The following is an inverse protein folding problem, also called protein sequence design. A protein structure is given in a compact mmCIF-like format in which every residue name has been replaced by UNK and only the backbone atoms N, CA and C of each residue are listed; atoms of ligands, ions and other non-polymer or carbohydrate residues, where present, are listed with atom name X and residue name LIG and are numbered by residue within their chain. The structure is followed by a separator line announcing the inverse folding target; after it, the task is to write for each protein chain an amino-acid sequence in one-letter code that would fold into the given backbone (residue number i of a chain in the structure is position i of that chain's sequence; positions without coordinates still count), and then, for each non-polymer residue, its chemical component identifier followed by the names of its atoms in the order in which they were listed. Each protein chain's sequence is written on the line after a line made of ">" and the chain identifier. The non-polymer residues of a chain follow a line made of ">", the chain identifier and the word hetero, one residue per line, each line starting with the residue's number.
data_IF_024578082723
#
_entry.id   IF_024578082723
#
_cell.length_a   1.000
_cell.length_b   1.000
_cell.length_c   1.000
_cell.angle_alpha   90.00
_cell.angle_beta   90.00
_cell.angle_gamma   90.00
#
_symmetry.space_group_name_H-M   'P 1'
#
loop_
_entity.id
_entity.type
_entity.pdbx_description
1 polymer ?
#
# COMPACT_ATOMS: atom_id res chain seq x y z
N UNK A 1 5.41 11.68 -30.05
CA UNK A 1 5.57 11.21 -28.78
C UNK A 1 5.97 9.58 -29.36
N UNK A 2 7.22 9.32 -29.78
CA UNK A 2 7.55 8.03 -30.36
C UNK A 2 7.33 6.52 -28.77
N UNK A 3 7.00 5.76 -29.88
CA UNK A 3 6.78 4.49 -29.55
C UNK A 3 7.75 3.88 -28.77
N UNK A 4 9.11 3.83 -29.01
CA UNK A 4 10.11 3.88 -27.85
C UNK A 4 10.18 4.34 -26.50
N UNK A 5 9.71 5.36 -26.23
CA UNK A 5 9.55 6.28 -24.76
C UNK A 5 8.47 5.20 -24.05
N UNK A 6 6.63 5.19 -24.92
CA UNK A 6 6.31 4.04 -24.18
C UNK A 6 6.57 2.41 -23.92
N UNK A 7 7.80 2.22 -24.27
CA UNK A 7 7.71 0.91 -23.93
C UNK A 7 8.87 0.73 -22.63
N UNK A 8 9.64 2.25 -22.43
CA UNK A 8 10.91 2.68 -21.27
C UNK A 8 9.47 2.63 -20.37
N UNK A 9 8.46 3.41 -20.54
CA UNK A 9 7.82 3.74 -19.17
C UNK A 9 7.43 2.84 -18.95
N UNK A 10 6.86 1.44 -19.70
CA UNK A 10 5.78 0.21 -19.06
C UNK A 10 7.05 -0.56 -18.22
N UNK A 11 7.96 -0.63 -19.24
CA UNK A 11 9.11 -1.75 -18.44
C UNK A 11 9.37 -1.31 -17.08
N UNK A 12 10.08 0.17 -16.99
CA UNK A 12 10.37 0.93 -15.44
C UNK A 12 9.02 0.30 -14.20
N UNK A 13 7.59 0.95 -14.90
CA UNK A 13 6.58 0.77 -14.27
C UNK A 13 6.29 -0.95 -14.12
N UNK A 14 6.71 -1.97 -14.55
CA UNK A 14 6.86 -3.31 -14.23
C UNK A 14 7.77 -3.61 -12.92
N UNK A 15 9.03 -3.20 -13.38
CA UNK A 15 10.13 -3.41 -12.17
C UNK A 15 9.70 -2.55 -11.25
N UNK A 16 9.10 -1.52 -10.62
CA UNK A 16 8.64 -0.76 -9.54
C UNK A 16 7.55 -1.52 -8.84
N UNK A 17 6.35 -2.21 -9.59
CA UNK A 17 5.76 -2.89 -9.08
C UNK A 17 5.81 -3.90 -8.51
N UNK A 18 6.77 -4.83 -9.31
CA UNK A 18 7.80 -5.95 -8.00
C UNK A 18 8.43 -5.67 -7.17
N UNK A 19 8.74 -4.66 -7.19
CA UNK A 19 10.32 -4.21 -5.76
C UNK A 19 8.79 -4.09 -4.51
N UNK A 20 7.49 -3.31 -4.64
CA UNK A 20 6.50 -3.07 -4.04
C UNK A 20 5.66 -4.35 -3.17
N UNK A 21 5.86 -5.49 -4.26
CA UNK A 21 5.30 -6.71 -3.88
C UNK A 21 6.03 -7.42 -3.06
N UNK A 22 7.32 -7.12 -2.87
CA UNK A 22 8.48 -7.88 -2.04
C UNK A 22 8.79 -7.45 -1.28
N UNK A 23 8.47 -6.06 -0.52
CA UNK A 23 8.26 -5.46 0.48
C UNK A 23 6.99 -5.90 1.44
N UNK A 24 5.83 -6.20 0.81
CA UNK A 24 4.79 -7.00 1.03
C UNK A 24 4.78 -8.47 1.45
N UNK A 25 5.75 -9.04 0.78
CA UNK A 25 5.59 -10.57 1.07
C UNK A 25 6.49 -10.79 1.84
N UNK A 26 7.89 -10.07 2.21
CA UNK A 26 8.59 -9.87 2.81
C UNK A 26 8.29 -8.97 4.51
N UNK A 27 7.39 -8.24 4.67
CA UNK A 27 7.01 -7.83 6.09
C UNK A 27 5.82 -9.09 6.13
N UNK A 28 4.87 -9.68 5.25
CA UNK A 28 3.91 -10.60 5.54
C UNK A 28 4.82 -12.61 5.81
N UNK A 29 6.12 -12.70 5.75
CA UNK A 29 6.87 -13.82 6.07
C UNK A 29 7.20 -13.40 7.34
N UNK A 30 7.92 -12.51 7.69
CA UNK A 30 8.49 -11.95 9.24
C UNK A 30 7.50 -11.70 9.83
N UNK A 31 6.21 -11.10 9.83
CA UNK A 31 4.77 -11.34 10.51
C UNK A 31 4.67 -13.11 11.24
N UNK A 32 4.64 -13.70 10.11
CA UNK A 32 4.29 -15.36 10.23
C UNK A 32 5.23 -15.99 11.42
N UNK A 33 6.35 -15.63 10.65
CA UNK A 33 7.97 -15.93 11.90
C UNK A 33 7.34 -15.81 13.24
N UNK A 34 6.77 -13.93 13.49
CA UNK A 34 7.48 -13.37 14.44
C UNK A 34 6.14 -14.52 15.40
N UNK A 35 4.98 -14.66 14.51
CA UNK A 35 3.70 -15.49 15.56
C UNK A 35 3.98 -16.83 15.90
N UNK A 36 5.01 -17.35 14.83
CA UNK A 36 5.34 -18.65 15.21
C UNK A 36 7.03 -18.63 16.76
N UNK A 37 6.75 -17.92 17.22
CA UNK A 37 7.59 -17.39 18.88
C UNK A 37 9.20 -16.57 18.23
N UNK A 38 9.88 -16.81 17.05
CA UNK A 38 11.10 -16.78 16.72
C UNK A 38 11.26 -15.15 16.76
N UNK A 39 12.33 -14.88 17.80
CA UNK A 39 12.70 -13.58 17.83
C UNK A 39 11.63 -12.57 17.83
N UNK A 40 10.23 -12.77 18.17
CA UNK A 40 9.64 -11.85 17.87
C UNK A 40 9.60 -10.42 17.90
N UNK A 41 10.26 -9.89 18.94
CA UNK A 41 10.14 -8.14 19.29
C UNK A 41 10.96 -8.01 18.09
N UNK A 42 11.79 -8.56 17.58
CA UNK A 42 12.78 -8.26 16.36
C UNK A 42 12.31 -8.11 15.03
N UNK A 43 11.78 -9.60 15.07
CA UNK A 43 10.72 -9.74 13.47
C UNK A 43 10.44 -8.77 13.54
N UNK A 44 9.10 -8.09 14.46
CA UNK A 44 8.13 -7.13 13.84
C UNK A 44 8.84 -5.83 13.84
N UNK A 45 10.23 -5.22 14.73
CA UNK A 45 10.85 -3.88 14.28
C UNK A 45 11.85 -4.31 12.81
N UNK A 46 12.28 -5.57 12.39
CA UNK A 46 12.64 -5.28 10.84
C UNK A 46 11.08 -5.24 9.81
N UNK A 47 9.79 -5.57 10.61
CA UNK A 47 8.66 -6.14 9.32
C UNK A 47 8.13 -4.76 9.36
N UNK A 48 7.87 -3.99 10.33
CA UNK A 48 8.32 -2.28 10.46
C UNK A 48 8.40 -1.62 9.57
N UNK A 49 9.93 -1.58 9.55
CA UNK A 49 11.00 -0.89 8.36
C UNK A 49 10.47 -1.23 7.05
N UNK A 50 10.55 -2.58 6.95
CA UNK A 50 10.11 -2.89 5.37
C UNK A 50 8.88 -2.40 4.78
N UNK A 51 7.99 -2.85 5.68
CA UNK A 51 6.67 -2.31 5.25
C UNK A 51 6.70 -0.52 4.87
N UNK A 52 7.40 0.02 6.16
CA UNK A 52 7.65 1.59 5.91
C UNK A 52 8.32 1.71 4.76
N UNK A 53 9.23 1.57 4.18
CA UNK A 53 10.10 1.58 3.22
C UNK A 53 9.34 0.91 1.56
N UNK A 54 8.54 -0.18 1.81
CA UNK A 54 7.75 -0.28 1.09
C UNK A 54 6.40 0.93 0.52
N UNK A 55 5.64 1.43 1.58
CA UNK A 55 4.88 2.45 1.67
C UNK A 55 5.56 3.18 1.32
N UNK A 56 7.16 3.97 0.74
CA UNK A 56 7.62 4.59 0.40
C UNK A 56 7.94 4.65 -1.13
N UNK A 57 8.08 3.65 -1.50
CA UNK A 57 8.22 2.92 -2.61
C UNK A 57 6.71 3.13 -3.77
N UNK A 58 5.99 2.60 -2.52
CA UNK A 58 4.19 3.20 -3.61
C UNK A 58 3.92 4.61 -3.97
N UNK A 59 4.35 5.44 -2.51
CA UNK A 59 4.14 6.38 -2.75
C UNK A 59 4.79 7.55 -3.67
N UNK A 60 5.73 7.03 -4.04
CA UNK A 60 7.07 8.24 -5.55
C UNK A 60 6.25 7.47 -6.60
N UNK A 61 6.36 6.41 -6.90
CA UNK A 61 5.07 5.84 -8.29
C UNK A 61 4.06 6.92 -8.09
N UNK A 62 3.18 7.40 -7.40
CA UNK A 62 1.72 7.52 -7.54
C UNK A 62 2.13 9.07 -7.48
N UNK A 63 3.16 9.83 -7.19
CA UNK A 63 3.72 11.10 -7.28
C UNK A 63 4.21 11.30 -8.77
N UNK A 64 4.78 10.27 -9.01
CA UNK A 64 5.71 10.99 -10.89
C UNK A 64 4.33 10.90 -11.71
N UNK A 65 3.04 10.04 -11.20
CA UNK A 65 1.96 9.48 -12.72
C UNK A 65 1.17 11.18 -12.24
N UNK A 66 1.07 11.78 -11.05
CA UNK A 66 0.25 13.25 -11.29
C UNK A 66 0.89 14.38 -11.39
N UNK A 67 2.36 14.30 -11.77
CA UNK A 67 2.96 15.18 -12.35
C UNK A 67 2.79 15.45 -14.12
N UNK A 68 2.38 13.99 -14.30
CA UNK A 68 2.46 13.75 -15.71
C UNK A 68 0.90 14.47 -15.93
N UNK A 69 0.07 13.82 -15.35
CA UNK A 69 -1.79 14.43 -15.30
C UNK A 69 -1.76 15.80 -15.25
N UNK A 70 -1.11 16.33 -14.05
CA UNK A 70 -1.40 17.85 -14.03
C UNK A 70 -0.64 19.08 -15.12
N UNK A 71 -0.07 18.11 -16.26
CA UNK A 71 0.84 18.82 -17.25
C UNK A 71 -0.35 18.92 -18.27
N UNK A 72 -1.44 17.92 -18.40
CA UNK A 72 -2.59 17.52 -18.99
C UNK A 72 -3.77 18.15 -18.68
N UNK A 73 -4.34 18.47 -17.53
CA UNK A 73 -5.36 18.58 -16.64
C UNK A 73 -4.96 19.82 -16.17
N UNK A 74 -5.11 21.04 -16.64
CA UNK A 74 -5.13 22.30 -16.40
C UNK A 74 -6.71 22.49 -15.10
N UNK A 75 -6.41 23.19 -13.79
CA UNK A 75 -7.13 23.32 -12.68
C UNK A 75 -8.40 22.08 -12.50
N UNK A 76 -8.03 22.20 -10.93
CA UNK A 76 -9.08 21.97 -9.97
C UNK A 76 -9.11 20.29 -9.43
N UNK A 77 -8.46 19.46 -10.11
CA UNK A 77 -8.84 18.18 -10.04
C UNK A 77 -7.14 17.54 -8.92
N UNK A 78 -7.15 18.57 -9.11
CA UNK A 78 -5.14 18.11 -8.31
C UNK A 78 -4.52 18.50 -6.65
N UNK A 79 -5.20 19.10 -5.63
CA UNK A 79 -4.59 19.74 -4.29
C UNK A 79 -4.75 18.34 -3.60
N UNK A 80 -6.06 17.96 -3.53
CA UNK A 80 -6.82 16.71 -2.52
C UNK A 80 -5.52 15.42 -2.77
N UNK A 81 -5.67 15.25 -4.00
CA UNK A 81 -5.23 14.13 -4.48
C UNK A 81 -3.78 13.47 -4.14
N UNK A 82 -3.00 14.66 -4.46
CA UNK A 82 -1.29 15.36 -3.72
C UNK A 82 -1.11 15.24 -2.64
N UNK A 83 -1.63 16.00 -1.72
CA UNK A 83 -1.98 15.92 -0.28
C UNK A 83 -1.87 14.67 0.61
N UNK A 84 -3.19 13.64 -0.02
CA UNK A 84 -3.24 12.59 0.61
C UNK A 84 -2.13 11.90 0.53
N UNK A 85 -1.28 11.57 -0.73
CA UNK A 85 -0.44 10.38 -1.50
C UNK A 85 0.81 11.51 -0.55
N UNK A 86 1.21 12.35 -0.46
CA UNK A 86 2.23 13.07 0.53
C UNK A 86 1.84 12.38 2.12
N UNK A 87 1.00 12.44 2.41
CA UNK A 87 0.64 12.00 3.51
C UNK A 87 1.19 10.30 3.94
N UNK A 88 0.70 9.59 2.93
CA UNK A 88 1.18 8.28 2.41
C UNK A 88 2.34 7.84 2.90
N UNK A 89 3.23 8.93 2.44
CA UNK A 89 5.06 8.84 2.17
C UNK A 89 5.58 9.26 3.40
N UNK A 90 4.65 10.24 4.31
CA UNK A 90 5.55 10.96 5.70
C UNK A 90 5.13 9.83 6.27
N UNK A 91 3.61 8.96 6.51
CA UNK A 91 3.42 8.04 7.33
C UNK A 91 4.54 6.58 6.92
N UNK A 92 4.50 6.40 5.77
CA UNK A 92 5.56 5.28 5.50
C UNK A 92 7.13 6.29 6.18
N UNK A 93 7.51 7.20 6.22
CA UNK A 93 8.99 7.28 6.28
C UNK A 93 8.66 7.38 7.87
N UNK A 94 8.15 8.00 8.49
CA UNK A 94 7.89 8.08 10.20
C UNK A 94 7.66 6.38 10.88
N UNK A 95 6.88 5.47 10.25
CA UNK A 95 7.08 4.33 10.58
C UNK A 95 8.37 3.82 10.53
N UNK A 96 8.84 3.62 9.37
CA UNK A 96 10.18 3.12 9.45
C UNK A 96 11.31 3.95 10.59
N UNK A 97 10.96 5.04 10.55
CA UNK A 97 11.68 6.20 11.86
C UNK A 97 11.49 5.20 12.97
N UNK A 98 10.35 4.88 13.55
CA UNK A 98 9.66 4.22 14.25
C UNK A 98 10.31 2.73 14.63
N UNK A 99 10.02 2.02 13.33
CA UNK A 99 10.92 0.80 13.64
C UNK A 99 12.21 0.38 13.48
N UNK A 100 13.29 1.62 13.25
CA UNK A 100 14.52 2.18 13.64
C UNK A 100 14.67 1.99 14.56
N UNK A 101 14.06 3.16 15.76
CA UNK A 101 13.97 3.61 16.87
C UNK A 101 13.66 2.25 17.66
N UNK A 102 12.44 1.09 18.03
CA UNK A 102 12.36 -0.10 18.18
C UNK A 102 13.59 -1.14 17.97
N UNK A 103 14.11 -0.97 17.05
CA UNK A 103 15.36 -2.07 16.83
C UNK A 103 16.65 -1.39 18.67
N UNK A 104 16.66 -0.34 18.80
CA UNK A 104 17.55 0.53 19.29
C UNK A 104 16.64 0.41 21.24
N UNK A 105 16.01 -0.79 21.17
CA UNK A 105 15.16 -1.03 22.29
C UNK A 105 14.48 -0.10 23.25
N UNK A 106 14.48 1.53 22.60
CA UNK A 106 13.49 2.30 22.83
C UNK A 106 11.70 2.06 23.13
N UNK A 107 11.92 1.74 23.92
CA UNK A 107 10.33 1.44 24.19
C UNK A 107 9.32 0.63 23.24
N UNK A 108 10.03 -0.51 22.53
CA UNK A 108 9.72 -1.14 21.45
C UNK A 108 7.96 -1.31 21.70
N UNK A 109 7.34 -1.78 22.90
CA UNK A 109 6.51 -2.38 22.61
C UNK A 109 5.35 -1.10 22.66
N UNK A 110 5.90 0.13 22.44
CA UNK A 110 4.81 1.39 22.24
C UNK A 110 5.01 1.61 20.83
N UNK A 111 6.35 1.87 20.53
CA UNK A 111 6.53 2.09 19.00
C UNK A 111 5.69 1.49 18.07
N UNK A 112 6.25 0.14 18.22
CA UNK A 112 5.65 -1.02 16.97
C UNK A 112 4.32 -0.93 16.65
N UNK A 113 3.50 -0.87 17.69
CA UNK A 113 1.68 -0.44 17.36
C UNK A 113 1.58 1.10 16.99
N UNK A 114 2.35 1.88 17.52
CA UNK A 114 1.94 3.50 16.54
C UNK A 114 2.39 3.17 15.59
N UNK A 115 3.35 2.59 14.84
CA UNK A 115 3.93 2.52 13.67
C UNK A 115 2.33 2.01 13.04
N UNK A 116 1.61 0.19 13.43
CA UNK A 116 1.31 -0.15 12.86
C UNK A 116 -0.31 0.48 12.66
N UNK A 117 -0.72 1.66 13.13
CA UNK A 117 -1.82 2.47 13.47
C UNK A 117 -1.62 3.39 12.43
N UNK A 118 0.10 4.34 11.97
CA UNK A 118 0.34 5.01 11.18
C UNK A 118 -0.11 4.43 9.58
N UNK A 119 0.34 2.97 9.43
CA UNK A 119 0.81 2.40 8.42
C UNK A 119 -0.71 2.09 7.94
N UNK A 120 -1.81 1.44 8.63
CA UNK A 120 -3.46 1.14 8.78
C UNK A 120 -3.84 2.44 8.23
N UNK A 121 -3.67 3.80 8.61
CA UNK A 121 -4.26 5.17 8.25
C UNK A 121 -3.62 5.27 6.77
N UNK A 122 -2.41 4.99 6.79
CA UNK A 122 -1.81 5.03 5.22
C UNK A 122 -2.48 3.99 4.10
N UNK A 123 -2.48 2.80 4.65
CA UNK A 123 -3.53 2.15 3.54
C UNK A 123 -5.12 3.05 3.38
N UNK A 124 -5.45 3.24 4.50
CA UNK A 124 -7.23 3.74 4.73
C UNK A 124 -7.39 5.03 3.27
N UNK A 125 -6.06 5.98 3.57
CA UNK A 125 -5.86 7.34 2.67
C UNK A 125 -5.35 6.96 1.13
N UNK A 126 -4.62 5.73 0.87
CA UNK A 126 -4.25 5.20 -0.23
C UNK A 126 -5.82 4.90 -1.01
N UNK A 127 -6.58 4.01 -0.22
CA UNK A 127 -7.71 3.48 -0.54
C UNK A 127 -8.50 4.64 -1.24
N UNK A 128 -9.40 5.50 -0.76
CA UNK A 128 -9.56 6.56 -0.92
C UNK A 128 -9.32 7.12 -1.91
N UNK A 129 -7.66 7.36 -2.22
CA UNK A 129 -7.11 7.99 -3.09
C UNK A 129 -7.53 7.74 -4.74
N UNK A 130 -7.42 6.37 -4.87
CA UNK A 130 -7.61 5.38 -5.51
C UNK A 130 -9.20 5.80 -6.10
N UNK A 131 -10.02 5.59 -5.33
CA UNK A 131 -11.19 5.53 -5.48
C UNK A 131 -11.82 6.88 -6.12
N UNK A 132 -11.19 8.02 -5.59
CA UNK A 132 -11.25 9.33 -6.12
C UNK A 132 -11.12 9.29 -7.50
N UNK A 133 -9.91 8.83 -8.02
CA UNK A 133 -9.05 9.02 -9.37
C UNK A 133 -10.13 8.21 -10.26
N UNK A 134 -10.68 7.18 -9.75
CA UNK A 134 -11.81 6.23 -10.32
C UNK A 134 -13.05 6.78 -10.99
N UNK A 135 -12.82 7.80 -9.98
CA UNK A 135 -14.43 8.36 -9.85
C UNK A 135 -14.53 9.51 -11.10
N UNK A 136 -13.34 10.49 -10.97
CA UNK A 136 -12.90 11.37 -12.05
C UNK A 136 -12.91 10.91 -13.48
N UNK A 137 -12.28 9.22 -13.25
CA UNK A 137 -11.95 8.96 -14.95
C UNK A 137 -13.79 8.54 -15.39
N UNK A 138 -14.31 8.10 -14.90
CA UNK A 138 -15.32 7.78 -15.05
C UNK A 138 -16.24 8.47 -15.59
N UNK A 139 -16.37 10.32 -14.57
CA UNK A 139 -16.67 11.30 -15.03
C UNK A 139 -16.48 11.71 -16.34
N UNK A 140 -15.23 11.47 -16.95
CA UNK A 140 -14.50 11.99 -18.13
C UNK A 140 -14.73 11.06 -19.34
N UNK A 141 -14.96 9.63 -18.94
CA UNK A 141 -15.33 8.30 -20.12
C UNK A 141 -16.71 8.83 -20.77
N UNK A 142 -17.55 9.93 -20.78
CA UNK A 142 -18.76 9.48 -21.00
C UNK A 142 -18.80 9.83 -22.23
N UNK A 143 -18.14 9.44 -23.29
CA UNK A 143 -18.13 9.17 -24.51
C UNK A 143 -18.30 7.69 -25.79
N UNK A 144 -17.94 6.53 -24.79
CA UNK A 144 -18.38 5.12 -25.09
C UNK A 144 -18.18 3.82 -24.15
N UNK A 145 -18.88 3.72 -23.33
CA UNK A 145 -18.82 2.42 -22.16
C UNK A 145 -19.19 1.47 -23.59
N UNK A 146 -18.25 0.63 -23.36
CA UNK A 146 -18.38 -0.62 -23.93
C UNK A 146 -18.78 -1.81 -22.82
N UNK A 147 -19.19 -2.74 -22.82
CA UNK A 147 -19.83 -4.31 -21.76
C UNK A 147 -18.80 -4.60 -21.60
N UNK A 148 -17.78 -4.76 -22.09
CA UNK A 148 -15.89 -5.31 -21.90
C UNK A 148 -15.58 -4.45 -20.47
N UNK A 149 -15.85 -2.75 -20.77
CA UNK A 149 -15.72 -2.02 -19.56
C UNK A 149 -15.83 -2.44 -18.49
N UNK A 150 -17.50 -2.11 -18.46
CA UNK A 150 -17.94 -2.50 -17.10
C UNK A 150 -18.11 -3.90 -16.05
N UNK A 151 -17.58 -4.81 -17.08
CA UNK A 151 -17.05 -6.05 -16.45
C UNK A 151 -15.77 -6.27 -15.69
N UNK A 152 -15.04 -5.31 -16.76
CA UNK A 152 -13.27 -5.08 -15.79
C UNK A 152 -13.48 -4.16 -14.83
N UNK A 153 -14.37 -3.37 -14.87
CA UNK A 153 -14.39 -2.32 -13.42
C UNK A 153 -15.36 -2.72 -12.13
N UNK A 154 -16.12 -3.65 -12.49
CA UNK A 154 -16.53 -4.61 -11.24
C UNK A 154 -15.24 -5.54 -10.66
N UNK A 155 -14.29 -6.01 -11.19
CA UNK A 155 -12.93 -6.74 -10.86
C UNK A 155 -12.32 -5.45 -9.96
N UNK A 156 -12.36 -4.28 -10.38
CA UNK A 156 -11.02 -3.23 -9.59
C UNK A 156 -12.11 -3.33 -8.50
N UNK A 157 -13.25 -2.95 -8.28
CA UNK A 157 -13.99 -2.48 -6.94
C UNK A 157 -14.01 -3.61 -5.21
N UNK A 158 -13.34 -4.61 -5.78
CA UNK A 158 -12.94 -5.94 -5.29
C UNK A 158 -12.21 -5.55 -3.95
N UNK A 159 -11.07 -5.29 -4.93
CA UNK A 159 -9.21 -4.68 -4.23
C UNK A 159 -9.13 -3.84 -3.72
N UNK A 160 -10.21 -2.88 -3.12
CA UNK A 160 -10.72 -1.57 -2.71
C UNK A 160 -10.80 -1.52 -1.46
N UNK A 161 -12.05 -2.28 -1.26
CA UNK A 161 -12.54 -2.56 -0.05
C UNK A 161 -11.42 -3.06 0.98
N UNK A 162 -10.76 -4.23 0.11
CA UNK A 162 -10.02 -4.90 1.00
C UNK A 162 -8.90 -4.43 1.71
N UNK A 163 -8.14 -3.80 0.49
CA UNK A 163 -7.15 -2.33 1.45
C UNK A 163 -7.70 -1.66 2.45
N UNK A 164 -9.15 -1.36 2.45
CA UNK A 164 -9.62 0.04 3.28
C UNK A 164 -9.77 -0.95 4.40
N UNK A 165 -10.42 -1.96 4.27
CA UNK A 165 -10.75 -3.03 5.52
C UNK A 165 -9.86 -3.91 6.44
N UNK A 166 -8.65 -3.81 5.58
CA UNK A 166 -7.51 -4.27 5.89
C UNK A 166 -6.47 -3.07 6.87
N UNK A 167 -6.42 -2.22 6.06
CA UNK A 167 -6.15 -0.90 7.25
C UNK A 167 -6.48 -0.33 8.83
N UNK A 168 -8.10 -0.41 8.42
CA UNK A 168 -8.90 -0.32 9.51
C UNK A 168 -8.83 -1.47 10.90
N UNK A 169 -8.58 -2.69 10.40
CA UNK A 169 -8.23 -3.91 11.16
C UNK A 169 -6.75 -3.76 12.05
N UNK A 170 -5.80 -2.85 10.57
CA UNK A 170 -4.46 -3.13 11.57
C UNK A 170 -4.58 -1.70 12.67
N UNK A 171 -5.69 -0.49 12.19
CA UNK A 171 -5.58 0.54 13.01
C UNK A 171 -6.48 -0.01 14.74
N UNK A 172 -7.43 -0.81 14.49
CA UNK A 172 -7.73 -1.57 15.63
C UNK A 172 -7.05 -2.15 16.32
N UNK A 173 -6.35 -3.20 15.88
CA UNK A 173 -4.94 -3.87 16.57
C UNK A 173 -3.89 -3.10 16.69
N UNK A 174 -3.76 -1.77 16.02
CA UNK A 174 -2.43 -1.66 16.83
C UNK A 174 -2.91 -0.56 17.77
N UNK A 175 -4.05 0.00 18.11
CA UNK A 175 -4.37 0.46 19.48
C UNK A 175 -4.58 -0.07 20.30
N UNK A 176 -5.59 -1.60 19.94
CA UNK A 176 -5.31 -3.13 21.04
C UNK A 176 -3.80 -3.59 21.75
N UNK A 177 -2.84 -3.17 20.75
CA UNK A 177 -1.69 -3.32 20.92
C UNK A 177 -0.94 -2.40 21.89
N UNK A 178 -1.37 -1.71 21.43
CA UNK A 178 -0.73 0.28 22.63
C UNK A 178 -1.49 0.44 23.98
N UNK A 179 -3.03 -0.48 24.44
CA UNK A 179 -3.30 -0.28 25.44
C UNK A 179 -2.97 -1.37 26.50
N UNK A 180 -1.28 -1.99 26.01
CA UNK A 180 -1.27 -2.86 27.56
C UNK A 180 -1.83 -4.08 27.63
N UNK A 181 -2.67 -4.34 26.13
CA UNK A 181 -2.81 -5.72 26.91
C UNK A 181 -2.27 -7.13 26.83
N UNK A 182 -2.55 -7.98 27.58
CA UNK A 182 -1.65 -9.28 27.84
C UNK A 182 -0.86 -9.89 26.71
N UNK A 183 -1.59 -9.80 25.51
CA UNK A 183 -0.89 -10.08 23.98
C UNK A 183 -1.06 -9.03 23.15
N UNK A 184 0.09 -7.97 23.69
CA UNK A 184 0.43 -6.60 22.82
C UNK A 184 1.25 -6.97 21.22
N UNK A 185 1.96 -7.70 21.93
CA UNK A 185 3.24 -8.35 20.73
C UNK A 185 2.26 -9.51 19.80
N UNK A 186 1.23 -9.75 19.62
CA UNK A 186 0.55 -11.08 19.07
C UNK A 186 -0.24 -10.04 18.16
N UNK A 187 -1.20 -8.91 18.74
CA UNK A 187 -2.03 -7.96 17.71
C UNK A 187 -1.21 -7.00 17.30
N UNK A 188 0.12 -6.76 17.19
CA UNK A 188 1.13 -5.56 16.84
C UNK A 188 1.69 -6.95 15.32
N UNK A 189 1.78 -7.84 15.64
CA UNK A 189 2.13 -9.17 14.62
C UNK A 189 1.31 -9.75 13.66
N UNK A 190 -0.24 -9.53 14.40
CA UNK A 190 -1.35 -10.00 13.50
C UNK A 190 -1.91 -8.80 12.97
N UNK A 191 -1.59 -7.41 13.03
CA UNK A 191 -1.99 -6.15 11.96
C UNK A 191 -0.59 -5.96 11.19
N UNK A 192 0.31 -6.63 11.23
CA UNK A 192 1.55 -6.61 10.22
C UNK A 192 1.39 -7.33 8.82
N UNK A 193 0.58 -8.31 9.42
CA UNK A 193 0.47 -9.64 8.57
C UNK A 193 -0.61 -9.24 7.74
N UNK A 194 -1.78 -8.74 8.02
CA UNK A 194 -3.11 -7.96 7.51
C UNK A 194 -2.64 -6.96 6.69
N UNK A 195 -1.45 -5.85 7.29
CA UNK A 195 -0.49 -5.09 6.43
C UNK A 195 -0.20 -5.68 5.01
N UNK A 196 0.97 -6.31 5.77
CA UNK A 196 1.80 -7.12 4.14
C UNK A 196 0.83 -7.90 3.39
N UNK A 197 -0.47 -8.58 3.61
CA UNK A 197 -0.90 -9.36 2.63
C UNK A 197 -1.80 -8.69 2.12
N UNK A 198 -2.56 -7.05 2.45
CA UNK A 198 -3.19 -6.32 1.76
C UNK A 198 -2.20 -5.15 0.44
N UNK A 199 -0.98 -5.40 0.76
CA UNK A 199 -0.03 -5.15 0.26
C UNK A 199 0.30 -5.85 -1.19
N UNK A 200 0.48 -7.37 -0.74
CA UNK A 200 0.66 -8.51 -1.87
C UNK A 200 -1.00 -8.06 -2.86
N UNK A 201 -2.06 -8.25 -2.08
CA UNK A 201 -3.27 -8.31 -2.88
C UNK A 201 -3.49 -7.50 -3.94
N UNK A 202 -2.96 -5.87 -3.50
CA UNK A 202 -2.71 -5.01 -4.18
C UNK A 202 -1.73 -4.60 -5.15
N UNK A 203 -0.90 -5.87 -5.13
CA UNK A 203 0.59 -5.46 -6.02
C UNK A 203 -0.33 -5.94 -7.65
N UNK A 204 -0.02 -4.91 -8.24
CA UNK A 204 -0.31 -5.23 -9.86
C UNK A 204 0.39 -6.60 -10.52
N UNK A 205 1.37 -7.27 -9.77
CA UNK A 205 2.14 -8.17 -10.38
C UNK A 205 1.24 -9.66 -10.41
N UNK A 206 0.38 -9.49 -9.93
CA UNK A 206 -1.17 -11.07 -9.73
C UNK A 206 -1.80 -10.88 -10.43
N UNK A 207 -2.53 -9.32 -11.04
CA UNK A 207 -3.17 -9.15 -12.19
C UNK A 207 -2.37 -8.88 -13.48
N UNK A 208 -0.94 -8.67 -13.77
CA UNK A 208 -0.65 -8.57 -14.71
C UNK A 208 0.08 -10.00 -15.46
N UNK A 209 0.31 -10.89 -14.31
CA UNK A 209 0.76 -12.13 -14.21
C UNK A 209 -1.34 -12.90 -15.16
N UNK A 210 -1.78 -12.59 -14.63
CA UNK A 210 -3.51 -13.32 -14.83
C UNK A 210 -3.67 -12.54 -16.55
N UNK A 211 -3.92 -11.22 -16.19
CA UNK A 211 -3.43 -10.36 -17.66
C UNK A 211 -2.49 -11.26 -18.70
N UNK A 212 -1.52 -11.53 -18.47
CA UNK A 212 -0.50 -12.04 -19.20
C UNK A 212 -0.96 -13.39 -20.08
N UNK A 213 -1.82 -14.21 -19.03
CA UNK A 213 -2.29 -15.61 -19.38
C UNK A 213 -3.70 -15.53 -20.20
N UNK A 214 -4.43 -14.39 -20.22
CA UNK A 214 -5.41 -14.06 -21.11
C UNK A 214 -4.98 -12.96 -22.32
N UNK A 215 -3.88 -12.77 -22.82
CA UNK A 215 -3.55 -12.49 -24.44
C UNK A 215 -3.66 -13.36 -25.18
N UNK A 216 -4.77 -13.72 -26.28
CA UNK A 216 -4.79 -15.01 -27.12
C UNK A 216 -3.25 -14.14 -28.36
N UNK A 217 -2.78 -15.11 -28.32
CA UNK A 217 -1.37 -14.77 -29.24
C UNK A 217 -1.91 -14.76 -30.56
#
# INVERSE_FOLDING_TARGET
>A
MSIVARQRLYRERAAFGLIDDIGGVATLLLAILGLAGLYAPLLAAIATIIFGVALLVQGRTLLTLYTQASVEAAASASAFGVSVRFAVVLLGAAGAALGVLSLLDFNSAMLTPVASIMFGAGLVLSGISIWHLNAIRRASAKGGESLKDIVANHMVFDSLSVQIFAGLAAIILGVLAASGATYDLTFNLVALLMLGSALVLKGGSLNAILLSFMRPA
#
